data_IF_429195672634
#
_entry.id   IF_429195672634
#
_cell.length_a   1.000
_cell.length_b   1.000
_cell.length_c   1.000
_cell.angle_alpha   90.00
_cell.angle_beta   90.00
_cell.angle_gamma   90.00
#
_symmetry.space_group_name_H-M   'P 1'
#
loop_
_entity.id
_entity.type
_entity.pdbx_description
1 polymer ?
#
# COMPACT_ATOMS: atom_id res chain seq x y z
N UNK A 1 -17.70 -67.38 6.44
CA UNK A 1 -19.65 -66.44 6.49
C UNK A 1 -19.01 -66.19 7.93
N UNK A 2 -18.79 -64.78 8.52
CA UNK A 2 -18.48 -63.24 7.58
C UNK A 2 -17.74 -62.53 7.82
N UNK A 3 -16.98 -61.91 6.31
CA UNK A 3 -16.10 -60.69 6.81
C UNK A 3 -16.99 -59.50 6.92
N UNK A 4 -16.87 -59.07 7.81
CA UNK A 4 -17.37 -57.48 8.06
C UNK A 4 -16.49 -56.61 6.75
N UNK A 5 -16.94 -55.47 6.69
CA UNK A 5 -17.02 -54.28 5.73
C UNK A 5 -16.45 -53.50 6.77
N UNK A 6 -15.21 -53.56 5.86
CA UNK A 6 -14.12 -52.54 6.05
C UNK A 6 -14.15 -50.85 5.86
N UNK A 7 -14.10 -50.04 6.96
CA UNK A 7 -14.84 -48.64 6.67
C UNK A 7 -13.67 -47.62 5.83
N UNK A 8 -14.38 -46.82 5.30
CA UNK A 8 -13.19 -45.88 4.15
C UNK A 8 -12.51 -45.09 4.63
N UNK A 9 -11.12 -45.15 4.54
CA UNK A 9 -10.59 -44.46 5.84
C UNK A 9 -10.37 -42.81 4.97
N UNK A 10 -10.45 -42.07 6.10
CA UNK A 10 -11.07 -40.55 5.71
C UNK A 10 -9.56 -39.95 5.96
N UNK A 11 -8.91 -39.59 4.41
CA UNK A 11 -7.83 -38.61 4.55
C UNK A 11 -8.02 -37.22 4.96
N UNK A 12 -7.32 -36.90 5.94
CA UNK A 12 -6.91 -35.90 6.73
C UNK A 12 -6.69 -35.16 6.05
N UNK A 13 -7.78 -33.84 6.56
CA UNK A 13 -7.73 -32.67 5.46
C UNK A 13 -6.36 -31.80 6.65
N UNK A 14 -5.02 -31.97 5.72
CA UNK A 14 -4.12 -30.49 5.83
C UNK A 14 -4.86 -29.16 6.32
N UNK A 15 -5.43 -28.97 7.00
CA UNK A 15 -4.87 -27.35 7.73
C UNK A 15 -3.32 -26.56 7.50
N UNK A 16 -3.52 -26.39 6.01
CA UNK A 16 -2.42 -25.89 6.30
C UNK A 16 -2.77 -24.02 6.49
N UNK A 17 -3.10 -24.12 8.28
CA UNK A 17 -3.19 -22.71 9.07
C UNK A 17 -1.74 -21.25 7.58
N UNK A 18 -2.24 -20.87 7.27
CA UNK A 18 -1.24 -19.66 6.62
C UNK A 18 -1.06 -19.01 8.22
N UNK A 19 0.14 -19.05 8.41
CA UNK A 19 0.33 -19.01 9.60
C UNK A 19 1.45 -17.51 8.83
N UNK A 20 1.05 -16.62 8.81
CA UNK A 20 1.91 -15.75 7.81
C UNK A 20 3.05 -15.10 8.56
N UNK A 21 4.29 -15.59 8.74
CA UNK A 21 5.43 -15.57 9.41
C UNK A 21 5.79 -14.12 9.97
N UNK A 22 5.21 -13.67 11.02
CA UNK A 22 6.13 -12.23 11.94
C UNK A 22 7.12 -11.85 11.44
N UNK A 23 7.02 -10.88 10.43
CA UNK A 23 9.03 -10.57 10.27
C UNK A 23 9.41 -9.65 11.38
N UNK A 24 9.77 -10.51 11.84
CA UNK A 24 10.84 -9.32 12.74
C UNK A 24 11.03 -8.03 11.96
N UNK A 25 11.63 -6.43 12.69
CA UNK A 25 11.50 -5.55 12.08
C UNK A 25 13.18 -5.48 11.26
N UNK A 26 14.09 -6.45 12.01
CA UNK A 26 15.84 -6.69 11.91
C UNK A 26 15.66 -7.31 10.69
N UNK A 27 14.89 -7.71 9.76
CA UNK A 27 14.82 -8.63 8.62
C UNK A 27 14.23 -7.91 7.22
N UNK A 28 13.78 -6.32 7.77
CA UNK A 28 13.43 -5.49 6.65
C UNK A 28 14.89 -5.27 5.89
N UNK A 29 14.47 -4.38 5.06
CA UNK A 29 15.96 -4.28 3.80
C UNK A 29 16.45 -3.22 4.74
N UNK A 30 18.23 -3.24 4.67
CA UNK A 30 18.70 -2.28 5.22
C UNK A 30 19.12 -0.65 4.73
N UNK A 31 18.59 -0.40 3.47
CA UNK A 31 17.66 0.96 2.74
C UNK A 31 16.79 1.54 3.41
N UNK A 32 15.50 0.49 4.14
CA UNK A 32 14.29 0.89 4.84
C UNK A 32 14.52 1.76 5.98
N UNK A 33 16.22 1.53 6.73
CA UNK A 33 16.29 1.89 8.27
C UNK A 33 16.12 3.01 8.49
N UNK A 34 16.76 4.16 7.36
CA UNK A 34 16.54 5.75 7.90
C UNK A 34 15.03 5.72 7.55
N UNK A 35 14.10 5.51 7.26
CA UNK A 35 13.09 5.65 6.91
C UNK A 35 12.43 4.62 8.13
N UNK A 36 12.44 3.39 8.75
CA UNK A 36 11.55 2.70 9.80
C UNK A 36 12.23 3.62 10.80
N UNK A 37 13.43 4.11 10.98
CA UNK A 37 13.54 4.84 12.63
C UNK A 37 12.64 6.31 12.72
N UNK A 38 11.83 6.47 11.70
CA UNK A 38 10.96 7.67 12.18
C UNK A 38 9.92 7.41 12.92
N UNK A 39 9.67 8.64 13.98
CA UNK A 39 8.97 8.13 15.37
C UNK A 39 7.16 7.75 14.33
N UNK A 40 7.02 8.16 13.22
CA UNK A 40 5.81 7.98 12.81
C UNK A 40 5.36 6.25 12.11
N UNK A 41 6.80 5.79 11.66
CA UNK A 41 6.62 4.07 11.40
C UNK A 41 7.21 3.25 12.69
N UNK A 42 7.87 3.70 13.56
CA UNK A 42 8.83 3.30 14.12
C UNK A 42 8.17 3.16 15.75
N UNK A 43 6.76 3.86 15.63
CA UNK A 43 5.67 3.01 16.58
C UNK A 43 4.92 2.05 16.19
N UNK A 44 4.73 1.98 14.99
CA UNK A 44 3.48 1.09 13.46
C UNK A 44 4.89 -0.69 14.09
N UNK A 45 5.84 -0.47 14.56
CA UNK A 45 6.67 -1.80 14.32
C UNK A 45 6.22 -2.34 15.60
N UNK A 46 5.68 -3.48 15.18
CA UNK A 46 5.07 -4.70 16.16
C UNK A 46 3.76 -4.68 15.69
N UNK A 47 2.73 -3.92 15.29
CA UNK A 47 1.78 -4.10 14.87
C UNK A 47 1.35 -5.56 13.73
N UNK A 48 1.16 -6.50 13.56
CA UNK A 48 0.65 -7.55 13.16
C UNK A 48 0.32 -7.20 11.79
N UNK A 49 -0.61 -6.51 11.25
CA UNK A 49 -0.90 -5.91 10.30
C UNK A 49 0.10 -4.85 9.21
N UNK A 50 0.87 -4.17 10.05
CA UNK A 50 2.10 -3.47 9.91
C UNK A 50 3.31 -4.53 9.78
N UNK A 51 3.71 -5.03 10.01
CA UNK A 51 4.34 -6.00 9.94
C UNK A 51 4.27 -7.07 8.67
N UNK A 52 2.98 -7.56 8.62
CA UNK A 52 2.15 -8.00 7.37
C UNK A 52 2.23 -7.11 5.97
N UNK A 53 1.90 -6.32 6.11
CA UNK A 53 2.26 -5.00 5.23
C UNK A 53 3.54 -4.69 4.33
N UNK A 54 4.56 -4.39 4.92
CA UNK A 54 5.99 -4.28 5.39
C UNK A 54 6.80 -5.39 4.22
N UNK A 55 5.91 -7.12 4.74
CA UNK A 55 6.43 -8.08 4.00
C UNK A 55 5.89 -7.98 2.97
N UNK A 56 4.50 -7.71 2.30
CA UNK A 56 4.14 -7.97 1.16
C UNK A 56 4.46 -7.27 0.62
N UNK A 57 4.80 -5.44 0.90
CA UNK A 57 6.11 -4.66 -0.03
C UNK A 57 7.22 -5.00 -0.39
N UNK A 58 7.92 -5.51 0.43
CA UNK A 58 9.28 -6.44 0.20
C UNK A 58 9.11 -7.08 -0.78
N UNK A 59 8.21 -8.04 -0.99
CA UNK A 59 8.05 -9.52 -1.81
C UNK A 59 7.46 -8.72 -3.28
N UNK A 60 6.33 -7.36 -3.47
CA UNK A 60 5.91 -7.25 -4.45
C UNK A 60 6.50 -5.77 -4.99
N UNK A 61 7.32 -5.15 -4.61
CA UNK A 61 8.13 -4.12 -4.90
C UNK A 61 9.31 -4.19 -5.36
N UNK A 62 9.93 -2.94 -6.50
CA UNK A 62 11.37 -3.13 -6.21
C UNK A 62 11.91 -2.17 -5.07
N UNK A 63 12.95 -2.02 -4.88
CA UNK A 63 13.48 -1.48 -4.05
C UNK A 63 12.98 0.03 -4.06
N UNK A 64 13.32 0.58 -4.89
CA UNK A 64 13.09 1.79 -4.94
C UNK A 64 11.58 2.34 -5.33
N UNK A 65 11.16 1.37 -5.06
CA UNK A 65 8.98 1.68 -4.74
C UNK A 65 9.04 1.53 -3.56
N UNK A 66 9.33 0.95 -3.00
CA UNK A 66 9.27 0.55 -1.66
C UNK A 66 9.69 1.86 -0.70
N UNK A 67 10.92 1.91 -1.02
CA UNK A 67 11.29 3.24 -0.17
C UNK A 67 10.35 4.74 -0.91
N UNK A 68 10.06 4.18 -1.63
CA UNK A 68 8.63 5.90 -2.47
C UNK A 68 7.07 5.79 -1.31
N UNK A 69 7.10 4.05 -0.93
CA UNK A 69 6.00 3.98 -0.30
C UNK A 69 6.00 4.39 1.01
N UNK A 70 7.24 4.36 1.84
CA UNK A 70 7.72 4.45 3.00
C UNK A 70 7.70 6.31 3.08
N UNK A 71 8.41 6.83 1.97
CA UNK A 71 7.95 8.19 2.24
C UNK A 71 6.53 8.67 2.02
N UNK A 72 6.28 8.32 1.36
CA UNK A 72 4.67 8.64 1.07
C UNK A 72 3.90 8.57 2.33
N UNK A 73 3.64 7.38 3.19
CA UNK A 73 3.62 7.53 4.67
C UNK A 73 4.14 8.21 5.84
N UNK A 74 4.82 8.73 5.51
CA UNK A 74 5.73 9.50 6.38
C UNK A 74 5.76 11.29 6.16
N UNK A 75 5.35 11.21 4.35
CA UNK A 75 5.03 12.99 4.22
C UNK A 75 3.59 12.97 4.62
N UNK A 76 2.74 12.06 4.50
CA UNK A 76 1.25 11.89 4.86
C UNK A 76 0.90 12.02 6.36
N UNK A 77 1.72 11.73 6.88
CA UNK A 77 1.69 11.57 8.07
C UNK A 77 2.50 12.58 8.63
N UNK A 78 3.25 13.52 7.92
CA UNK A 78 3.79 14.77 8.59
C UNK A 78 2.66 16.08 8.81
N UNK A 79 1.96 15.79 6.96
CA UNK A 79 0.90 16.40 6.65
C UNK A 79 -0.33 16.44 7.92
N UNK A 80 -1.13 15.52 8.12
CA UNK A 80 -1.84 14.77 9.40
C UNK A 80 -1.56 15.47 10.71
N UNK A 81 -0.09 15.84 10.80
CA UNK A 81 -0.06 16.46 12.22
C UNK A 81 -0.09 17.86 12.11
N UNK A 82 0.45 18.55 11.03
CA UNK A 82 0.29 20.13 10.63
C UNK A 82 -0.81 20.55 11.08
N UNK A 83 -1.92 19.51 10.47
CA UNK A 83 -3.45 20.08 9.91
C UNK A 83 -4.36 19.10 11.03
N UNK A 84 -3.94 18.59 12.30
CA UNK A 84 -4.23 17.76 13.71
C UNK A 84 -5.39 17.01 12.83
N UNK A 85 -5.29 16.20 11.53
CA UNK A 85 -6.37 15.17 11.50
C UNK A 85 -5.81 13.50 11.85
N UNK A 86 -7.00 13.43 12.33
CA UNK A 86 -6.86 11.88 12.79
C UNK A 86 -7.31 10.95 11.62
N UNK A 87 -6.79 9.49 11.96
CA UNK A 87 -6.99 8.70 10.59
C UNK A 87 -6.24 7.86 10.88
N UNK A 88 -6.63 6.42 10.35
CA UNK A 88 -5.87 4.89 10.61
C UNK A 88 -4.61 4.85 10.37
N UNK A 89 -3.45 4.91 10.85
CA UNK A 89 -2.23 4.70 10.90
C UNK A 89 -1.75 4.11 10.16
N UNK A 90 -2.12 2.85 10.90
CA UNK A 90 -2.09 0.91 10.59
C UNK A 90 -2.73 0.94 8.79
N UNK A 91 -3.56 1.67 8.65
CA UNK A 91 -4.24 1.15 7.45
C UNK A 91 -4.02 2.26 6.42
N UNK A 92 -3.25 2.97 6.88
CA UNK A 92 -2.49 4.38 6.06
C UNK A 92 -1.01 3.72 5.88
N UNK A 93 -0.44 2.59 6.39
CA UNK A 93 0.69 2.46 6.07
C UNK A 93 0.62 1.11 5.01
N UNK A 94 -0.74 0.06 5.21
CA UNK A 94 -1.01 -0.97 4.35
C UNK A 94 -1.67 0.24 2.94
N UNK A 95 -2.00 0.97 2.82
CA UNK A 95 -2.63 1.86 1.59
C UNK A 95 -1.48 2.03 0.73
N UNK A 96 -0.37 2.81 1.46
CA UNK A 96 0.87 3.05 1.40
C UNK A 96 1.75 1.74 0.18
N UNK A 97 1.82 0.97 1.25
CA UNK A 97 2.70 -0.35 0.74
C UNK A 97 1.75 -0.77 -0.04
N UNK A 98 0.60 -0.85 -1.07
CA UNK A 98 0.43 -1.47 -1.70
C UNK A 98 -0.25 -0.24 -3.00
N UNK A 99 -0.49 0.75 -2.84
CA UNK A 99 -0.59 1.74 -3.46
C UNK A 99 -0.19 1.79 -5.32
N UNK A 100 1.45 1.43 -5.52
CA UNK A 100 2.04 1.31 -6.70
C UNK A 100 1.72 -0.36 -7.00
N UNK A 101 1.74 -1.28 -6.35
CA UNK A 101 1.76 -2.80 -6.59
C UNK A 101 1.02 -3.10 -8.30
N UNK A 102 0.40 -2.33 -8.54
CA UNK A 102 -0.36 -3.01 -9.50
C UNK A 102 0.33 -2.51 -10.92
N UNK A 103 1.24 -1.39 -10.69
CA UNK A 103 2.44 -0.59 -11.82
C UNK A 103 3.33 -1.35 -11.84
N UNK A 104 3.93 -2.41 -11.09
CA UNK A 104 5.15 -3.36 -11.01
C UNK A 104 5.06 -4.32 -11.22
N UNK A 105 3.81 -4.70 -11.61
CA UNK A 105 3.67 -6.33 -11.81
C UNK A 105 3.65 -6.71 -12.96
N UNK A 106 4.64 -7.76 -13.43
CA UNK A 106 4.47 -8.48 -14.76
C UNK A 106 3.70 -9.12 -15.57
N UNK A 107 2.53 -9.44 -15.03
CA UNK A 107 1.26 -9.50 -15.79
C UNK A 107 0.47 -8.31 -16.51
N UNK A 108 -0.08 -8.11 -17.81
CA UNK A 108 -0.75 -7.20 -18.68
C UNK A 108 -1.99 -6.96 -17.64
N UNK A 109 -2.03 -5.88 -17.26
CA UNK A 109 -3.40 -4.85 -16.24
C UNK A 109 -4.45 -5.24 -17.26
N UNK A 110 -5.01 -5.39 -16.68
CA UNK A 110 -6.79 -6.31 -17.25
C UNK A 110 -7.99 -4.57 -17.78
N UNK A 111 -8.35 -4.83 -17.67
CA UNK A 111 -9.85 -3.77 -18.17
C UNK A 111 -9.84 -2.60 -16.82
N UNK A 112 -9.16 -2.83 -16.00
CA UNK A 112 -8.43 -1.82 -15.26
C UNK A 112 -7.58 -0.99 -14.78
N UNK A 113 -6.97 0.04 -14.51
CA UNK A 113 -6.13 1.03 -13.77
C UNK A 113 -5.65 0.21 -13.39
N UNK A 114 -3.82 0.66 -13.28
CA UNK A 114 -2.74 -0.09 -12.10
C UNK A 114 -3.38 0.19 -10.57
N UNK A 115 -4.09 1.41 -10.42
CA UNK A 115 -4.43 1.91 -9.68
C UNK A 115 -5.57 1.19 -8.59
N UNK A 116 -6.39 0.66 -9.99
CA UNK A 116 -7.37 -0.26 -9.45
C UNK A 116 -7.62 -1.79 -9.32
N UNK A 117 -6.39 -2.14 -9.82
CA UNK A 117 -5.25 -3.39 -9.32
C UNK A 117 -4.73 -3.41 -7.59
N UNK A 118 -4.16 -2.18 -7.37
CA UNK A 118 -3.28 -2.43 -6.43
C UNK A 118 -4.27 -2.15 -5.46
N UNK A 119 -5.70 -1.60 -5.76
CA UNK A 119 -6.90 -1.76 -4.77
C UNK A 119 -7.26 -3.27 -4.70
N UNK A 120 -7.36 -3.74 -5.87
CA UNK A 120 -8.11 -5.04 -5.57
C UNK A 120 -6.64 -5.79 -4.97
N UNK A 121 -5.61 -6.05 -4.51
CA UNK A 121 -4.44 -6.30 -4.08
C UNK A 121 -4.73 -6.07 -2.47
N UNK A 122 -5.02 -4.93 -2.42
CA UNK A 122 -4.85 -4.81 -0.99
C UNK A 122 -6.26 -4.95 -0.26
N UNK A 123 -7.30 -5.21 -0.87
CA UNK A 123 -8.44 -5.78 -0.32
C UNK A 123 -8.58 -7.41 -0.08
N UNK A 124 -7.70 -8.07 -1.22
CA UNK A 124 -7.47 -9.15 -0.94
C UNK A 124 -6.47 -9.66 0.52
N UNK A 125 -5.42 -8.36 0.50
CA UNK A 125 -4.87 -8.53 1.87
C UNK A 125 -5.61 -8.29 2.97
N UNK A 126 -6.21 -7.48 3.00
CA UNK A 126 -6.95 -6.54 4.45
C UNK A 126 -7.68 -7.89 4.56
N UNK A 127 -8.38 -8.92 3.35
CA UNK A 127 -9.54 -9.66 3.87
C UNK A 127 -8.94 -10.62 4.88
N UNK A 128 -7.56 -11.33 4.41
CA UNK A 128 -6.81 -12.29 5.14
C UNK A 128 -6.28 -12.29 6.31
N UNK A 129 -6.33 -10.73 6.56
CA UNK A 129 -6.33 -10.14 7.91
C UNK A 129 -7.06 -9.76 8.80
N UNK A 130 -8.96 -10.08 8.24
CA UNK A 130 -9.93 -10.31 8.76
C UNK A 130 -10.32 -8.85 9.26
N UNK A 131 -9.86 -7.65 8.04
CA UNK A 131 -10.02 -6.06 8.70
C UNK A 131 -11.42 -5.90 8.09
N UNK A 132 -12.29 -5.38 8.84
CA UNK A 132 -13.57 -5.05 8.13
C UNK A 132 -14.06 -4.21 7.25
N UNK A 133 -15.03 -4.67 6.80
CA UNK A 133 -15.53 -4.56 5.48
C UNK A 133 -14.93 -2.42 5.25
N UNK A 134 -15.58 -1.84 5.87
CA UNK A 134 -16.15 -0.15 6.19
C UNK A 134 -14.83 0.11 5.90
N UNK A 135 -13.83 -0.31 7.00
CA UNK A 135 -12.07 0.33 7.02
C UNK A 135 -11.34 -0.58 5.61
N UNK A 136 -11.88 -1.18 4.80
CA UNK A 136 -11.60 -2.14 3.49
C UNK A 136 -11.67 -1.14 2.42
N UNK A 137 -13.12 -0.54 2.67
CA UNK A 137 -13.63 0.21 1.34
C UNK A 137 -13.10 1.44 1.76
N UNK A 138 -12.67 2.11 2.64
CA UNK A 138 -12.02 3.39 2.66
C UNK A 138 -10.48 3.42 2.75
N UNK A 139 -9.77 2.43 2.31
CA UNK A 139 -8.55 1.98 2.14
C UNK A 139 -8.39 1.75 0.78
N UNK A 140 -9.24 1.06 0.30
CA UNK A 140 -8.82 0.60 -1.08
C UNK A 140 -9.61 1.80 -2.16
N UNK A 141 -10.39 2.59 -1.51
CA UNK A 141 -10.76 3.47 -2.39
C UNK A 141 -9.36 4.81 -2.29
N UNK A 142 -8.76 4.95 -1.34
CA UNK A 142 -7.68 5.47 -1.60
C UNK A 142 -6.59 5.15 -2.28
N UNK A 143 -6.55 3.97 -2.55
CA UNK A 143 -5.56 3.44 -3.65
C UNK A 143 -6.04 3.61 -4.76
N UNK A 144 -6.88 3.44 -4.83
CA UNK A 144 -8.01 3.69 -5.92
C UNK A 144 -7.84 4.77 -6.97
N UNK A 145 -8.01 5.75 -5.56
CA UNK A 145 -8.09 7.75 -6.30
C UNK A 145 -6.84 8.07 -5.83
N UNK A 146 -5.75 7.84 -5.51
CA UNK A 146 -4.78 8.12 -5.51
C UNK A 146 -3.81 9.14 -6.77
N UNK A 147 -4.00 8.62 -8.00
CA UNK A 147 -3.57 9.50 -9.24
C UNK A 147 -4.82 10.29 -9.55
N UNK A 148 -5.97 10.83 -8.87
CA UNK A 148 -7.11 11.89 -9.15
C UNK A 148 -5.95 13.01 -9.41
N UNK A 149 -6.33 14.17 -10.35
CA UNK A 149 -5.68 15.41 -10.29
C UNK A 149 -5.86 15.78 -8.62
N UNK A 150 -6.72 15.60 -8.47
CA UNK A 150 -7.41 16.41 -6.69
C UNK A 150 -8.21 15.09 -6.14
N UNK A 151 -7.75 15.28 -4.48
CA UNK A 151 -8.66 14.48 -3.92
C UNK A 151 -10.22 14.53 -4.19
N UNK A 152 -10.84 13.81 -3.82
CA UNK A 152 -12.79 13.84 -4.09
C UNK A 152 -13.24 14.19 -3.03
N UNK A 153 -14.16 15.67 -3.22
CA UNK A 153 -14.98 16.11 -2.36
C UNK A 153 -15.30 15.54 -0.93
N UNK A 154 -15.62 13.95 -0.80
CA UNK A 154 -16.06 13.56 -0.11
C UNK A 154 -14.90 12.27 0.05
N UNK A 155 -13.73 12.37 -0.04
CA UNK A 155 -13.11 11.39 -0.02
C UNK A 155 -12.61 11.74 1.98
N UNK A 156 -12.36 10.39 2.29
CA UNK A 156 -12.04 10.15 3.90
C UNK A 156 -10.35 10.45 3.92
N UNK A 157 -9.94 10.77 5.27
CA UNK A 157 -8.76 11.15 5.65
C UNK A 157 -7.37 10.53 4.74
N UNK A 158 -7.80 8.95 4.87
CA UNK A 158 -7.02 8.11 4.37
C UNK A 158 -6.52 8.47 2.61
N UNK A 159 -7.55 8.63 1.90
CA UNK A 159 -7.32 9.34 0.41
C UNK A 159 -6.66 10.52 0.71
N UNK A 160 -7.25 11.30 1.47
CA UNK A 160 -6.66 12.71 1.09
C UNK A 160 -5.03 12.76 1.48
N UNK A 161 -4.64 12.18 2.58
CA UNK A 161 -3.19 11.77 3.09
C UNK A 161 -2.24 11.23 2.12
N UNK A 162 -3.03 9.70 1.70
CA UNK A 162 -2.09 8.93 0.65
C UNK A 162 -2.20 9.76 -0.67
N UNK A 163 -3.15 10.19 -1.18
CA UNK A 163 -3.13 11.48 -2.17
C UNK A 163 -1.93 12.52 -1.66
N UNK A 164 -1.84 13.13 -0.58
CA UNK A 164 -0.87 14.28 -0.73
C UNK A 164 0.99 13.59 -0.26
N UNK A 165 0.67 12.58 0.13
CA UNK A 165 1.81 11.53 0.11
C UNK A 165 2.58 11.13 -0.88
N UNK A 166 1.81 10.79 -1.75
CA UNK A 166 2.23 9.99 -3.24
C UNK A 166 2.67 11.29 -4.03
N UNK A 167 1.70 12.57 -4.15
CA UNK A 167 2.03 13.45 -5.16
C UNK A 167 3.02 14.22 -4.41
N UNK A 168 3.68 14.78 -3.42
CA UNK A 168 4.49 15.13 -2.57
C UNK A 168 5.61 14.97 -2.71
N UNK A 169 5.80 13.14 -2.92
CA UNK A 169 6.98 12.88 -2.90
C UNK A 169 7.71 12.30 -4.42
N UNK A 170 6.62 12.68 -5.52
CA UNK A 170 6.60 12.38 -7.04
C UNK A 170 7.32 13.82 -7.37
N UNK A 171 6.30 14.33 -7.38
CA UNK A 171 5.81 16.16 -8.12
C UNK A 171 6.41 16.96 -6.86
N UNK A 172 6.77 17.14 -5.79
CA UNK A 172 6.46 18.47 -4.97
C UNK A 172 5.25 19.08 -4.56
N UNK A 173 4.13 18.40 -4.92
CA UNK A 173 2.96 19.20 -4.84
C UNK A 173 2.38 19.19 -3.16
N UNK A 174 2.39 20.38 -2.98
CA UNK A 174 2.23 20.56 -1.18
C UNK A 174 3.63 20.86 -0.28
N UNK A 175 4.65 20.63 -0.79
CA UNK A 175 5.95 21.43 -0.11
C UNK A 175 5.76 22.24 0.87
N UNK A 176 4.83 22.91 0.22
CA UNK A 176 4.41 24.44 1.70
C UNK A 176 3.73 23.76 2.94
N UNK A 177 3.18 22.83 2.72
CA UNK A 177 2.36 22.26 3.90
C UNK A 177 3.15 21.56 5.13
N UNK A 178 4.45 20.76 4.48
CA UNK A 178 5.50 20.10 5.46
C UNK A 178 7.32 20.63 4.96
N UNK A 179 7.14 22.27 5.27
CA UNK A 179 8.63 22.51 4.68
C UNK A 179 9.53 21.59 5.01
N UNK A 180 10.44 21.29 3.83
CA UNK A 180 11.63 20.71 4.59
C UNK A 180 11.43 18.98 4.71
N UNK A 181 10.37 18.33 4.91
CA UNK A 181 10.41 17.23 4.76
C UNK A 181 10.37 16.00 3.79
N UNK A 182 10.29 16.61 3.20
CA UNK A 182 10.62 16.14 1.30
C UNK A 182 11.74 15.80 1.12
N UNK A 183 12.59 17.04 1.04
CA UNK A 183 13.87 17.01 0.84
C UNK A 183 14.92 16.43 1.95
N UNK A 184 14.58 16.76 3.29
CA UNK A 184 15.42 15.59 4.51
C UNK A 184 14.63 13.76 4.05
N UNK A 185 13.62 13.40 3.88
CA UNK A 185 13.20 12.14 3.56
C UNK A 185 13.93 11.78 2.96
N UNK A 186 14.05 12.17 1.40
CA UNK A 186 15.11 12.04 -0.23
C UNK A 186 16.43 11.68 0.23
N UNK A 187 16.98 12.78 1.39
CA UNK A 187 18.24 12.49 1.81
C UNK A 187 18.42 11.45 2.74
N UNK A 188 17.83 11.07 3.36
CA UNK A 188 17.82 9.70 4.41
C UNK A 188 17.56 8.59 3.32
N UNK A 189 17.17 8.40 2.77
CA UNK A 189 16.40 6.92 1.87
C UNK A 189 16.53 7.66 0.18
N UNK A 190 18.09 7.76 -0.63
CA UNK A 190 18.16 8.18 -1.75
C UNK A 190 17.35 7.61 -2.88
N UNK A 191 16.30 7.91 -3.68
CA UNK A 191 16.12 7.06 -5.20
C UNK A 191 16.24 7.96 -6.65
N UNK A 192 17.70 7.83 -7.16
CA UNK A 192 17.96 8.68 -8.16
C UNK A 192 17.36 8.16 -9.53
N UNK A 193 16.90 7.02 -9.49
CA UNK A 193 16.27 6.25 -10.64
C UNK A 193 14.59 6.33 -10.53
N UNK A 194 14.34 6.63 -9.81
CA UNK A 194 12.70 6.35 -9.21
C UNK A 194 11.64 7.32 -10.41
N UNK A 195 12.08 8.32 -10.18
CA UNK A 195 11.45 9.23 -11.48
C UNK A 195 11.25 8.52 -12.83
N UNK A 196 12.73 8.28 -13.15
CA UNK A 196 12.70 7.36 -14.20
C UNK A 196 11.44 6.63 -14.93
N UNK A 197 12.27 5.56 -13.68
CA UNK A 197 11.45 4.38 -13.64
C UNK A 197 9.95 3.99 -13.67
N UNK A 198 9.51 5.15 -12.25
CA UNK A 198 7.86 5.76 -12.61
C UNK A 198 7.38 6.01 -13.93
N UNK A 199 8.16 7.15 -14.57
CA UNK A 199 7.44 7.25 -15.42
C UNK A 199 7.45 6.84 -16.82
N UNK A 200 8.06 5.35 -17.21
CA UNK A 200 8.74 4.37 -17.98
C UNK A 200 7.55 3.57 -17.74
N UNK A 201 7.21 3.16 -16.46
CA UNK A 201 5.51 2.03 -16.17
C UNK A 201 4.40 2.94 -16.19
N UNK A 202 4.57 4.09 -16.11
CA UNK A 202 3.19 4.57 -15.65
C UNK A 202 3.16 5.40 -17.77
N UNK A 203 3.94 5.03 -18.70
CA UNK A 203 3.88 5.38 -20.32
C UNK A 203 3.15 4.04 -20.38
N UNK A 204 4.16 3.11 -20.37
CA UNK A 204 3.41 1.45 -20.49
C UNK A 204 2.34 0.85 -20.15
N UNK A 205 1.42 1.57 -19.11
CA UNK A 205 0.35 1.40 -18.35
C UNK A 205 -0.71 2.29 -19.64
N UNK A 206 -0.27 3.43 -20.04
CA UNK A 206 -0.94 4.35 -20.96
C UNK A 206 -2.30 5.03 -20.06
N UNK A 207 -2.57 6.01 -20.85
CA UNK A 207 -3.11 7.37 -19.94
C UNK A 207 -4.64 6.80 -19.44
N UNK A 208 -5.24 6.49 -20.28
CA UNK A 208 -6.95 5.44 -19.70
C UNK A 208 -6.81 4.81 -19.07
N UNK A 209 -5.30 4.16 -18.20
CA UNK A 209 -5.23 2.82 -17.46
C UNK A 209 -4.66 3.73 -15.90
N UNK A 210 -4.56 5.36 -16.12
CA UNK A 210 -3.71 6.06 -14.88
C UNK A 210 -5.15 6.65 -13.68
N UNK A 211 -5.93 7.70 -14.55
CA UNK A 211 -6.96 8.05 -14.07
C UNK A 211 -7.71 7.18 -13.29
N UNK A 212 -8.16 7.02 -12.29
CA UNK A 212 -9.32 6.35 -11.62
C UNK A 212 -10.58 6.34 -13.26
N UNK A 213 -11.38 5.20 -13.56
CA UNK A 213 -12.48 5.42 -13.92
C UNK A 213 -13.47 6.16 -13.64
N UNK A 214 -14.83 6.77 -14.66
CA UNK A 214 -15.56 7.66 -13.98
C UNK A 214 -16.11 6.59 -12.42
N UNK A 215 -17.06 6.78 -12.46
CA UNK A 215 -17.61 6.54 -11.20
C UNK A 215 -19.16 5.62 -12.23
N UNK A 216 -19.44 4.42 -12.92
CA UNK A 216 -20.26 3.69 -13.66
C UNK A 216 -21.27 4.22 -12.26
N UNK A 217 -22.57 5.00 -12.38
CA UNK A 217 -23.80 5.44 -11.50
C UNK A 217 -23.84 3.73 -11.31
N UNK A 218 -24.59 3.33 -10.42
CA UNK A 218 -25.52 2.21 -10.04
C UNK A 218 -26.73 2.23 -10.80
N UNK A 219 -26.98 1.37 -11.68
CA UNK A 219 -27.80 1.26 -12.42
C UNK A 219 -29.17 0.84 -11.29
#
# INVERSE_FOLDING_TARGET
MAAGPEEPEVPGSGADGADSPFVAPESLPQAWQPLLGRPALAELLGHPLAGAALTEMRRLLPPHFAVHSLRTFLLADACARTHGTAYDRVGLLAAAAFHDVGLVGRTRLGRGGFAARSAQLLDAFLARHEVGPGRRTALTRAVREHMRPFPARDAGPEARLLHFGAWLDVVGRGARQVPGDRARLAGLAPTPRFAVSFSARMLACGPRRVLPGSPVAPR
#
